data_IF_467630818077
#
_entry.id   IF_467630818077
#
_cell.length_a   1.000
_cell.length_b   1.000
_cell.length_c   1.000
_cell.angle_alpha   90.00
_cell.angle_beta   90.00
_cell.angle_gamma   90.00
#
_symmetry.space_group_name_H-M   'P 1'
#
loop_
_entity.id
_entity.type
_entity.pdbx_description
1 polymer ?
#
# COMPACT_ATOMS: atom_id res chain seq x y z
N UNK A 1 2.51 1.78 16.70
CA UNK A 1 2.06 1.19 15.88
C UNK A 1 1.94 1.87 14.30
N UNK A 2 2.94 2.94 14.33
CA UNK A 2 3.73 3.39 12.68
C UNK A 2 4.78 2.87 12.51
N UNK A 3 5.41 2.07 12.94
CA UNK A 3 6.57 1.20 12.21
C UNK A 3 5.66 -0.27 11.50
N UNK A 4 4.53 -0.27 11.82
CA UNK A 4 4.31 -1.22 10.78
C UNK A 4 3.90 -1.18 9.15
N UNK A 5 3.26 0.06 9.41
CA UNK A 5 2.81 0.95 8.19
C UNK A 5 3.70 0.91 7.04
N UNK A 6 4.95 1.90 7.32
CA UNK A 6 5.88 1.96 6.73
C UNK A 6 7.24 0.85 5.87
N UNK A 7 7.10 -0.34 6.51
CA UNK A 7 7.48 -1.86 6.40
C UNK A 7 6.71 -2.21 5.33
N UNK A 8 5.52 -2.30 5.50
CA UNK A 8 4.55 -2.75 4.39
C UNK A 8 4.67 -1.51 3.27
N UNK A 9 4.62 -0.45 3.73
CA UNK A 9 4.58 0.52 1.97
C UNK A 9 5.42 -0.23 1.37
N UNK A 10 7.15 -0.73 2.19
CA UNK A 10 8.21 -0.29 1.52
C UNK A 10 8.05 -1.93 0.32
N UNK A 11 7.58 -2.59 1.62
CA UNK A 11 7.10 -3.98 0.84
C UNK A 11 6.26 -4.29 -0.10
N UNK A 12 4.96 -3.54 -0.34
CA UNK A 12 4.16 -3.65 -1.53
C UNK A 12 5.14 -2.27 -2.46
N UNK A 13 6.01 -1.65 -2.49
CA UNK A 13 6.82 -0.69 -3.51
C UNK A 13 7.71 -1.77 -4.51
N UNK A 14 8.55 -2.95 -3.31
CA UNK A 14 9.36 -3.63 -3.96
C UNK A 14 8.62 -4.71 -4.75
N UNK A 15 7.28 -5.32 -4.57
CA UNK A 15 6.70 -5.40 -5.06
C UNK A 15 5.86 -5.78 -6.31
N UNK A 16 5.65 -4.36 -6.05
CA UNK A 16 4.90 -3.67 -7.06
C UNK A 16 5.82 -3.57 -8.43
N UNK A 17 7.36 -2.85 -8.19
CA UNK A 17 8.69 -2.52 -9.21
C UNK A 17 9.27 -4.14 -9.83
N UNK A 18 8.45 -4.84 -9.03
CA UNK A 18 9.08 -6.34 -9.08
C UNK A 18 8.41 -6.97 -10.44
N UNK A 19 7.12 -6.12 -10.29
CA UNK A 19 5.97 -6.52 -12.20
C UNK A 19 5.71 -8.39 -11.94
N UNK A 20 5.92 -8.75 -13.45
CA UNK A 20 5.55 -9.76 -13.24
C UNK A 20 6.61 -10.81 -12.91
N UNK A 21 7.86 -10.68 -12.16
CA UNK A 21 8.70 -11.37 -11.20
C UNK A 21 8.70 -11.19 -10.08
N UNK A 22 7.21 -10.74 -9.30
CA UNK A 22 7.07 -10.55 -8.01
C UNK A 22 6.55 -12.05 -7.65
N UNK A 23 7.26 -12.38 -6.38
CA UNK A 23 6.96 -13.46 -5.77
C UNK A 23 5.90 -13.70 -5.03
N UNK A 24 4.44 -14.44 -5.92
CA UNK A 24 3.69 -14.68 -6.00
C UNK A 24 2.39 -15.28 -4.32
N UNK A 25 3.64 -16.24 -3.73
CA UNK A 25 3.19 -16.43 -2.56
C UNK A 25 3.43 -15.14 -1.59
N UNK A 26 4.21 -14.34 -1.56
CA UNK A 26 4.71 -12.92 -0.32
C UNK A 26 4.07 -12.11 -1.53
N UNK A 27 3.43 -11.87 -2.70
CA UNK A 27 2.29 -10.59 -2.77
C UNK A 27 1.28 -11.40 -2.41
N UNK A 28 0.55 -12.11 -1.87
CA UNK A 28 -0.43 -12.50 -1.26
C UNK A 28 -0.48 -12.89 0.36
N UNK A 29 0.69 -12.83 0.72
CA UNK A 29 0.67 -13.03 2.72
C UNK A 29 0.95 -11.40 2.34
N UNK A 30 1.42 -10.75 1.59
CA UNK A 30 1.54 -8.72 2.14
C UNK A 30 -0.10 -8.48 1.79
N UNK A 31 -0.77 -8.54 0.47
CA UNK A 31 -2.00 -7.80 0.62
C UNK A 31 -2.82 -8.33 1.66
N UNK A 32 -2.72 -9.37 2.13
CA UNK A 32 -3.53 -10.22 3.02
C UNK A 32 -3.46 -9.10 4.34
N UNK A 33 -2.29 -8.83 4.70
CA UNK A 33 -1.92 -7.73 6.37
C UNK A 33 -2.15 -6.46 5.50
N UNK A 34 -1.82 -6.00 4.15
CA UNK A 34 -2.48 -5.01 3.57
C UNK A 34 -3.91 -4.80 3.26
N UNK A 35 -4.69 -5.72 3.08
CA UNK A 35 -6.45 -5.54 2.93
C UNK A 35 -6.77 -5.65 4.67
N UNK A 36 -6.34 -6.01 5.70
CA UNK A 36 -7.00 -5.45 6.97
C UNK A 36 -6.29 -4.09 7.53
N UNK A 37 -5.01 -3.43 6.77
CA UNK A 37 -5.07 -2.63 7.35
C UNK A 37 -5.89 -1.60 6.45
N UNK A 38 -6.73 -1.68 4.74
CA UNK A 38 -7.51 -1.04 4.57
C UNK A 38 -9.07 -1.04 5.24
N UNK A 39 -9.18 -2.10 5.99
CA UNK A 39 -10.44 -2.50 6.34
C UNK A 39 -10.62 -1.95 7.96
N UNK A 40 -9.23 -2.02 8.35
CA UNK A 40 -9.37 -1.08 9.70
C UNK A 40 -9.62 0.44 9.74
N UNK A 41 -9.38 0.96 8.13
CA UNK A 41 -9.34 2.27 8.24
C UNK A 41 -7.35 3.37 8.33
N UNK A 42 -6.72 2.40 8.93
CA UNK A 42 -5.53 2.52 9.13
C UNK A 42 -4.50 3.00 7.91
N UNK A 43 -4.53 1.99 6.73
CA UNK A 43 -4.52 2.37 5.15
C UNK A 43 -5.29 2.82 4.31
N UNK A 44 -5.27 4.10 3.88
CA UNK A 44 -5.97 5.26 3.50
C UNK A 44 -5.17 5.43 1.43
N UNK A 45 -5.61 5.69 0.78
CA UNK A 45 -5.53 5.70 -0.59
C UNK A 45 -5.18 7.17 -1.05
N UNK A 46 -5.69 8.17 -0.41
CA UNK A 46 -5.34 9.81 0.08
C UNK A 46 -6.14 10.25 1.29
N UNK A 47 -4.98 11.24 1.80
CA UNK A 47 -5.61 11.47 2.90
C UNK A 47 -5.44 13.21 2.84
N UNK A 48 -6.06 13.77 3.92
CA UNK A 48 -5.69 15.45 3.67
C UNK A 48 -4.99 15.93 3.62
N UNK A 49 -4.13 17.11 3.06
CA UNK A 49 -3.42 17.93 3.76
C UNK A 49 -3.28 19.03 3.18
N UNK A 50 -3.25 19.91 3.90
CA UNK A 50 -3.51 21.37 4.37
C UNK A 50 -2.39 22.44 3.44
N UNK A 51 -1.21 21.49 3.07
CA UNK A 51 0.17 22.34 2.07
C UNK A 51 -0.57 22.00 1.21
N UNK A 52 -1.04 20.36 0.64
CA UNK A 52 -1.07 20.34 -0.82
C UNK A 52 -2.13 22.02 -1.66
N UNK A 53 -2.03 21.99 -2.68
CA UNK A 53 -2.89 22.73 -3.64
C UNK A 53 -4.72 22.44 -3.32
N UNK A 54 -4.69 20.92 -3.59
CA UNK A 54 -6.17 20.43 -3.65
C UNK A 54 -6.46 20.03 -2.26
N UNK A 55 -5.66 20.31 -1.04
CA UNK A 55 -6.40 19.64 0.04
C UNK A 55 -6.18 18.24 0.88
N UNK A 56 -5.00 17.47 -0.23
CA UNK A 56 -5.74 16.16 -0.43
C UNK A 56 -4.42 15.48 -1.39
N UNK A 57 -3.92 14.65 -0.38
CA UNK A 57 -2.39 13.99 -0.92
C UNK A 57 -2.64 13.06 -1.31
N UNK A 58 -2.21 12.26 -2.32
CA UNK A 58 -2.60 10.87 -2.63
C UNK A 58 -1.29 9.68 -1.96
N UNK A 59 -1.44 8.79 -1.37
CA UNK A 59 -0.64 7.68 -0.90
C UNK A 59 -0.21 6.43 -2.17
N UNK A 60 0.54 6.96 -2.76
CA UNK A 60 0.93 5.81 -4.07
C UNK A 60 1.30 4.72 -3.81
N UNK A 61 2.00 4.29 -2.50
CA UNK A 61 2.19 3.05 -1.80
C UNK A 61 0.79 1.79 -1.63
N UNK A 62 -0.33 2.57 -1.31
CA UNK A 62 -1.73 2.30 -1.33
C UNK A 62 -2.58 1.97 -2.78
N UNK A 63 -2.31 2.66 -3.80
CA UNK A 63 -2.54 2.03 -4.65
C UNK A 63 -2.10 0.83 -5.20
N UNK A 64 -0.28 0.93 -5.16
CA UNK A 64 0.08 0.23 -5.97
C UNK A 64 0.12 -1.35 -4.78
N UNK A 65 -0.35 -1.51 -3.77
CA UNK A 65 -0.65 -2.44 -2.63
C UNK A 65 -1.85 -2.90 -3.58
N UNK A 66 -3.07 -2.42 -3.83
CA UNK A 66 -4.11 -2.85 -4.67
C UNK A 66 -3.77 -3.31 -6.13
N UNK A 67 -2.72 -2.86 -6.59
CA UNK A 67 -2.37 -3.52 -8.15
C UNK A 67 -2.02 -5.07 -8.02
N UNK A 68 -0.74 -4.93 -7.06
CA UNK A 68 0.06 -6.19 -5.86
C UNK A 68 -1.39 -6.98 -5.89
N UNK A 69 -2.69 -7.13 -5.05
CA UNK A 69 -3.83 -7.75 -4.93
C UNK A 69 -4.37 -8.18 -6.07
N UNK A 70 -3.91 -8.26 -7.51
CA UNK A 70 -4.67 -8.77 -8.48
C UNK A 70 -3.64 -9.54 -9.61
N UNK A 71 -2.74 -9.47 -8.82
CA UNK A 71 -1.59 -10.17 -9.34
C UNK A 71 -1.49 -11.81 -9.32
#
# INVERSE_FOLDING_TARGET
VSADLSSLASTIERLHAAGADADRAEARSVFATFRAELSAGRARAASPDPDSPAGWTVNAWVKQGILVGFR
#
